data_IF_580985839506
#
_entry.id   IF_580985839506
#
_cell.length_a   1.000
_cell.length_b   1.000
_cell.length_c   1.000
_cell.angle_alpha   90.00
_cell.angle_beta   90.00
_cell.angle_gamma   90.00
#
_symmetry.space_group_name_H-M   'P 1'
#
loop_
_entity.id
_entity.type
_entity.pdbx_description
1 polymer ?
#
# COMPACT_ATOMS: atom_id res chain seq x y z
N UNK A 1 -16.79 7.64 1.42
CA UNK A 1 -15.64 7.42 1.63
C UNK A 1 -15.57 6.86 3.14
N UNK A 2 -14.75 6.13 3.48
CA UNK A 2 -15.28 5.11 4.76
C UNK A 2 -13.56 5.54 5.38
N UNK A 3 -13.02 5.92 6.11
CA UNK A 3 -12.21 6.35 7.01
C UNK A 3 -12.15 5.92 8.58
N UNK A 4 -10.84 5.69 9.38
CA UNK A 4 -10.48 5.57 10.50
C UNK A 4 -9.85 6.69 11.17
N UNK A 5 -9.06 7.70 10.53
CA UNK A 5 -8.01 8.34 10.91
C UNK A 5 -7.98 9.32 10.98
N UNK A 6 -7.73 11.27 11.77
CA UNK A 6 -7.51 11.94 11.48
C UNK A 6 -7.03 12.63 9.69
N UNK A 7 -5.96 11.83 9.38
CA UNK A 7 -4.73 12.24 8.44
C UNK A 7 -5.89 12.15 7.32
N UNK A 8 -6.02 11.10 7.25
CA UNK A 8 -6.93 10.49 6.43
C UNK A 8 -8.05 11.24 6.01
N UNK A 9 -8.55 11.60 7.06
CA UNK A 9 -9.82 13.04 6.45
C UNK A 9 -9.44 13.68 6.14
N UNK A 10 -8.46 14.72 6.24
CA UNK A 10 -7.96 15.57 5.72
C UNK A 10 -7.49 15.61 3.91
N UNK A 11 -7.24 14.49 3.47
CA UNK A 11 -6.84 13.69 2.44
C UNK A 11 -8.75 13.64 1.64
N UNK A 12 -9.25 12.93 2.70
CA UNK A 12 -10.82 12.91 1.96
C UNK A 12 -11.66 13.95 1.93
N UNK A 13 -11.18 14.90 3.04
CA UNK A 13 -12.22 16.53 2.81
C UNK A 13 -11.96 17.54 1.23
N UNK A 14 -9.90 17.12 0.91
CA UNK A 14 -9.23 17.78 -0.08
C UNK A 14 -9.91 17.45 -1.22
N UNK A 15 -10.50 15.47 -1.10
CA UNK A 15 -10.57 14.82 -2.58
C UNK A 15 -12.31 15.87 -2.63
N UNK A 16 -13.05 15.40 -1.52
CA UNK A 16 -14.45 15.96 -1.57
C UNK A 16 -14.61 16.97 -2.30
N UNK A 17 -14.21 18.08 -2.07
CA UNK A 17 -14.36 19.94 -2.64
C UNK A 17 -13.64 19.24 -4.02
N UNK A 18 -12.80 18.59 -4.49
CA UNK A 18 -12.63 18.63 -5.59
C UNK A 18 -13.97 17.94 -6.70
N UNK A 19 -14.22 16.30 -5.88
CA UNK A 19 -15.34 16.05 -6.66
C UNK A 19 -16.71 17.07 -7.04
N UNK A 20 -16.95 18.19 -5.56
CA UNK A 20 -18.18 18.96 -5.53
C UNK A 20 -18.17 19.53 -6.81
N UNK A 21 -16.69 20.17 -7.56
CA UNK A 21 -16.79 21.07 -8.75
C UNK A 21 -17.18 20.08 -9.93
N UNK A 22 -17.29 19.09 -9.99
CA UNK A 22 -17.89 18.03 -10.57
C UNK A 22 -19.08 17.46 -11.02
N UNK A 23 -19.60 18.08 -9.91
CA UNK A 23 -21.03 17.78 -9.46
C UNK A 23 -20.75 16.54 -8.59
N UNK A 24 -20.34 15.74 -8.25
CA UNK A 24 -20.23 14.68 -7.46
C UNK A 24 -20.44 14.53 -5.94
N UNK A 25 -21.19 14.04 -5.30
CA UNK A 25 -21.53 14.12 -3.85
C UNK A 25 -20.51 13.20 -3.59
N UNK A 26 -19.81 13.16 -2.43
CA UNK A 26 -18.87 12.40 -1.67
C UNK A 26 -19.06 12.18 -0.10
N UNK A 27 -19.63 11.15 0.36
CA UNK A 27 -19.61 11.41 1.99
C UNK A 27 -18.54 10.73 2.77
N UNK A 28 -17.84 11.10 3.49
CA UNK A 28 -17.16 10.92 4.13
C UNK A 28 -17.43 10.68 5.79
N UNK A 29 -16.85 9.56 5.62
CA UNK A 29 -17.51 8.49 7.16
C UNK A 29 -16.55 8.54 8.02
N UNK A 30 -16.55 8.88 9.01
CA UNK A 30 -15.45 8.34 10.01
C UNK A 30 -16.15 7.16 11.49
N UNK A 31 -15.03 6.24 11.20
CA UNK A 31 -15.74 4.72 12.69
C UNK A 31 -14.56 4.22 13.03
N UNK A 32 -14.83 3.85 14.20
CA UNK A 32 -13.61 2.94 15.17
C UNK A 32 -12.97 2.22 14.31
N UNK A 33 -11.71 1.56 14.47
CA UNK A 33 -11.07 0.78 14.18
C UNK A 33 -11.67 -0.72 13.98
N UNK A 34 -12.65 -1.05 14.92
CA UNK A 34 -13.11 -2.16 14.86
C UNK A 34 -14.28 -2.82 13.89
N UNK A 35 -15.16 -1.34 13.88
CA UNK A 35 -15.91 -1.10 12.77
C UNK A 35 -15.27 -0.74 11.67
N UNK A 36 -14.26 -0.14 11.55
CA UNK A 36 -13.69 -0.23 9.84
C UNK A 36 -13.17 -1.78 9.47
N UNK A 37 -12.49 -2.03 10.53
CA UNK A 37 -12.07 -3.77 10.24
C UNK A 37 -13.16 -4.83 9.81
N UNK A 38 -14.26 -4.22 10.12
CA UNK A 38 -15.39 -5.48 10.05
C UNK A 38 -16.40 -5.37 8.58
N UNK A 39 -16.24 -3.84 8.17
CA UNK A 39 -16.48 -3.42 7.19
C UNK A 39 -15.24 -3.72 5.94
N UNK A 40 -14.40 -3.82 6.01
CA UNK A 40 -13.11 -3.74 5.29
C UNK A 40 -13.35 -5.92 5.26
N UNK A 41 -13.83 -6.44 6.20
CA UNK A 41 -13.72 -7.59 6.11
C UNK A 41 -15.06 -8.28 4.88
N UNK A 42 -16.32 -7.40 4.96
CA UNK A 42 -17.58 -7.72 4.52
C UNK A 42 -17.51 -6.61 2.80
N UNK A 43 -16.50 -5.60 3.01
CA UNK A 43 -16.57 -5.49 1.44
C UNK A 43 -17.50 -3.73 1.83
N UNK A 44 -17.90 -3.17 2.86
CA UNK A 44 -19.25 -2.96 2.92
C UNK A 44 -18.32 -0.81 2.96
N UNK A 45 -18.17 -0.59 1.64
CA UNK A 45 -17.80 0.56 1.69
C UNK A 45 -17.91 0.62 -0.23
N UNK A 46 -17.57 2.29 -0.47
CA UNK A 46 -17.66 2.37 -1.67
C UNK A 46 -16.02 2.72 -2.15
N UNK A 47 -15.58 3.31 -1.38
CA UNK A 47 -14.00 3.99 -1.45
C UNK A 47 -13.28 3.89 0.33
N UNK A 48 -12.40 3.42 0.19
CA UNK A 48 -11.45 3.65 1.01
C UNK A 48 -9.45 4.15 1.02
N UNK A 49 -9.12 4.25 1.70
CA UNK A 49 -7.56 4.37 1.81
C UNK A 49 -7.21 3.12 1.97
N UNK A 50 -6.51 2.96 1.21
CA UNK A 50 -5.40 1.52 1.25
C UNK A 50 -4.41 1.73 0.51
N UNK A 51 -3.35 0.66 1.03
CA UNK A 51 -2.19 0.41 0.98
C UNK A 51 -1.39 -0.26 0.50
N UNK A 52 -0.89 -1.38 -0.29
CA UNK A 52 -0.37 -2.82 -0.50
C UNK A 52 1.35 -2.65 -0.18
N UNK A 53 1.56 -3.66 0.48
CA UNK A 53 3.22 -4.01 1.07
C UNK A 53 3.93 -4.68 -0.32
N UNK A 54 4.35 -4.31 -0.83
CA UNK A 54 4.91 -4.70 -1.96
C UNK A 54 6.42 -5.13 -1.61
N UNK A 55 6.95 -6.25 -2.53
CA UNK A 55 8.55 -6.58 -2.50
C UNK A 55 9.12 -6.01 -4.37
N UNK A 56 10.30 -5.84 -3.90
CA UNK A 56 10.97 -5.47 -5.30
C UNK A 56 10.88 -6.22 -6.61
N UNK A 57 10.64 -7.36 -5.95
CA UNK A 57 10.30 -8.79 -6.61
C UNK A 57 8.78 -8.74 -6.74
N UNK A 58 7.90 -8.61 -7.48
CA UNK A 58 6.34 -8.78 -7.58
C UNK A 58 5.89 -10.35 -7.82
N UNK A 59 5.18 -10.79 -7.03
CA UNK A 59 5.19 -12.46 -7.07
C UNK A 59 3.38 -12.72 -6.83
N UNK A 60 3.54 -13.52 -5.75
CA UNK A 60 2.06 -14.22 -5.21
C UNK A 60 0.97 -13.54 -4.95
N UNK A 61 1.51 -12.06 -4.25
CA UNK A 61 1.14 -11.68 -3.60
C UNK A 61 -0.10 -10.54 -4.78
N UNK A 62 0.32 -10.47 -5.59
CA UNK A 62 -0.45 -9.65 -6.82
C UNK A 62 -2.23 -10.36 -6.70
N UNK A 63 -1.88 -11.93 -6.56
CA UNK A 63 -3.08 -12.65 -6.44
C UNK A 63 -4.30 -12.28 -5.34
N UNK A 64 -3.32 -12.22 -4.30
CA UNK A 64 -4.07 -11.99 -2.94
C UNK A 64 -4.97 -9.63 -3.32
N UNK A 65 -4.16 -9.25 -3.95
CA UNK A 65 -4.61 -8.01 -4.58
C UNK A 65 -5.41 -7.60 -5.37
N UNK A 66 -5.56 -8.37 -6.24
CA UNK A 66 -5.73 -8.05 -7.74
C UNK A 66 -6.61 -9.76 -8.30
N UNK A 67 -6.77 -10.93 -7.53
CA UNK A 67 -7.13 -11.89 -8.12
C UNK A 67 -8.83 -12.09 -8.27
N UNK A 68 -9.28 -12.06 -9.49
CA UNK A 68 -10.72 -12.16 -8.98
C UNK A 68 -11.51 -13.12 -8.37
N UNK A 69 -10.55 -14.62 -8.14
CA UNK A 69 -11.33 -15.29 -6.97
C UNK A 69 -10.94 -15.19 -5.94
N UNK A 70 -9.82 -14.71 -5.43
CA UNK A 70 -10.04 -14.10 -4.12
C UNK A 70 -10.49 -12.87 -3.42
N UNK A 71 -10.85 -12.46 -4.61
CA UNK A 71 -11.87 -10.98 -4.52
C UNK A 71 -13.31 -11.61 -4.19
N UNK A 72 -13.50 -12.66 -4.67
CA UNK A 72 -15.17 -13.50 -3.75
C UNK A 72 -14.84 -14.09 -2.45
N UNK A 73 -13.74 -14.00 -1.82
CA UNK A 73 -13.76 -14.61 -0.69
C UNK A 73 -13.91 -13.59 0.30
N UNK A 74 -14.80 -13.12 1.61
CA UNK A 74 -14.78 -12.61 2.55
C UNK A 74 -13.38 -12.07 3.33
N UNK A 75 -12.72 -10.84 3.14
CA UNK A 75 -11.47 -11.17 3.95
C UNK A 75 -9.96 -11.10 3.06
N UNK A 76 -10.43 -10.91 1.83
CA UNK A 76 -9.22 -10.55 0.94
C UNK A 76 -9.06 -9.42 0.74
N UNK A 77 -7.98 -9.17 0.15
CA UNK A 77 -7.20 -7.83 -0.15
C UNK A 77 -7.43 -7.63 -1.25
N UNK A 78 -8.33 -7.95 -2.18
CA UNK A 78 -8.32 -7.21 -3.78
C UNK A 78 -9.64 -6.19 -3.17
N UNK A 79 -8.96 -5.25 -2.45
CA UNK A 79 -10.44 -4.01 -2.25
C UNK A 79 -10.63 -3.72 -2.76
N UNK A 80 -10.32 -3.15 -4.68
CA UNK A 80 -10.64 -2.57 -5.90
C UNK A 80 -11.67 -3.02 -6.68
N UNK A 81 -11.94 -4.69 -6.17
CA UNK A 81 -13.29 -5.57 -6.92
C UNK A 81 -12.61 -6.02 -8.11
N UNK A 82 -11.26 -6.05 -8.26
CA UNK A 82 -11.03 -6.43 -9.44
C UNK A 82 -11.55 -7.83 -10.24
N UNK A 83 -12.02 -8.07 -10.87
CA UNK A 83 -12.72 -9.04 -11.58
C UNK A 83 -12.66 -8.97 -13.35
N UNK A 84 -11.03 -9.79 -13.35
CA UNK A 84 -11.25 -9.45 -14.85
C UNK A 84 -9.95 -10.96 -15.59
N UNK A 85 -10.99 -11.33 -16.45
CA UNK A 85 -9.95 -12.58 -17.24
C UNK A 85 -8.61 -12.22 -17.10
N UNK A 86 -8.33 -10.76 -18.13
CA UNK A 86 -6.86 -10.54 -18.64
C UNK A 86 -6.00 -10.30 -17.42
N UNK A 87 -6.21 -9.74 -16.57
CA UNK A 87 -5.42 -9.45 -14.91
C UNK A 87 -5.32 -11.03 -14.32
N UNK A 88 -6.33 -11.72 -14.04
CA UNK A 88 -5.83 -12.99 -13.82
C UNK A 88 -4.68 -13.40 -14.40
N UNK A 89 -4.92 -13.86 -15.59
CA UNK A 89 -3.99 -14.32 -16.59
C UNK A 89 -2.43 -14.01 -17.04
N UNK A 90 -2.42 -12.21 -16.86
CA UNK A 90 -1.44 -11.70 -16.62
C UNK A 90 -0.70 -11.78 -15.01
N UNK A 91 -1.54 -12.41 -13.91
CA UNK A 91 -0.78 -12.88 -12.93
C UNK A 91 -0.06 -14.09 -13.12
N UNK A 92 -0.95 -14.58 -13.37
CA UNK A 92 -0.48 -16.47 -14.07
C UNK A 92 0.92 -16.35 -14.51
N UNK A 93 1.09 -15.64 -15.75
CA UNK A 93 1.90 -15.81 -16.44
C UNK A 93 2.82 -14.72 -15.17
N UNK A 94 3.11 -13.78 -14.74
CA UNK A 94 4.09 -13.00 -13.39
C UNK A 94 4.63 -14.43 -12.62
N UNK A 95 3.73 -14.85 -12.14
CA UNK A 95 4.27 -16.22 -11.11
C UNK A 95 5.07 -17.21 -11.68
N UNK A 96 4.17 -17.67 -13.41
CA UNK A 96 4.74 -18.18 -14.27
C UNK A 96 6.44 -18.33 -14.38
N UNK A 97 6.62 -17.11 -14.29
CA UNK A 97 8.03 -16.25 -15.81
C UNK A 97 9.29 -17.11 -15.07
N UNK A 98 10.08 -17.78 -15.46
CA UNK A 98 11.48 -18.31 -15.26
C UNK A 98 12.35 -17.41 -15.18
N UNK A 99 11.98 -16.22 -16.43
CA UNK A 99 12.83 -15.12 -16.67
C UNK A 99 12.37 -13.88 -15.82
N UNK A 100 13.90 -12.89 -15.99
CA UNK A 100 13.81 -11.40 -15.11
C UNK A 100 12.59 -10.48 -16.44
N UNK A 101 13.27 -11.16 -17.79
CA UNK A 101 12.55 -10.38 -18.85
C UNK A 101 10.47 -10.92 -18.90
N UNK A 102 10.69 -12.27 -18.61
CA UNK A 102 9.48 -12.89 -18.51
C UNK A 102 8.70 -12.06 -17.77
N UNK A 103 9.28 -12.07 -16.30
CA UNK A 103 8.42 -11.43 -15.40
C UNK A 103 8.38 -10.12 -15.15
N UNK A 104 9.57 -8.88 -15.91
CA UNK A 104 9.38 -7.55 -16.02
C UNK A 104 8.29 -7.28 -17.28
N UNK A 105 8.26 -8.32 -18.43
CA UNK A 105 7.22 -7.69 -19.31
C UNK A 105 5.78 -8.05 -18.95
N UNK A 106 5.61 -8.96 -17.84
CA UNK A 106 4.32 -9.34 -17.14
C UNK A 106 4.03 -8.12 -16.41
N UNK A 107 4.82 -8.03 -15.19
CA UNK A 107 4.47 -6.64 -14.49
C UNK A 107 4.10 -5.79 -15.24
N UNK A 108 5.10 -5.31 -16.46
CA UNK A 108 4.46 -3.96 -16.79
C UNK A 108 3.03 -4.00 -18.10
N UNK A 109 2.31 -5.18 -18.07
CA UNK A 109 1.43 -5.24 -19.03
C UNK A 109 0.27 -5.47 -17.95
N UNK A 110 0.61 -6.06 -16.54
CA UNK A 110 -0.23 -6.05 -15.62
C UNK A 110 -0.71 -4.50 -14.98
N UNK A 111 0.52 -3.97 -14.95
CA UNK A 111 0.19 -2.55 -14.15
C UNK A 111 -0.12 -1.61 -15.19
N UNK A 112 -0.48 -1.67 -16.42
CA UNK A 112 -0.86 -0.84 -17.14
C UNK A 112 -2.61 -1.39 -17.50
N UNK A 113 -3.03 -2.20 -17.64
CA UNK A 113 -4.46 -3.05 -17.20
C UNK A 113 -4.99 -2.50 -16.07
N UNK A 114 -4.21 -2.47 -14.82
CA UNK A 114 -4.93 -1.78 -13.68
C UNK A 114 -5.05 -0.41 -13.67
N UNK A 115 -4.00 0.13 -14.06
CA UNK A 115 -3.74 1.42 -14.32
C UNK A 115 -5.26 1.76 -15.56
N UNK A 116 -5.16 1.52 -16.71
CA UNK A 116 -5.88 1.96 -17.35
C UNK A 116 -7.84 1.89 -16.81
N UNK A 117 -8.05 0.65 -15.97
CA UNK A 117 -9.23 0.32 -15.61
C UNK A 117 -9.67 1.59 -13.97
N UNK A 118 -8.97 2.72 -14.01
CA UNK A 118 -9.25 2.88 -12.87
C UNK A 118 -9.62 2.41 -11.17
N UNK A 119 -8.99 1.33 -11.05
CA UNK A 119 -9.21 0.84 -10.08
C UNK A 119 -8.76 1.09 -8.76
N UNK A 120 -7.83 1.98 -9.24
CA UNK A 120 -7.45 2.58 -7.99
C UNK A 120 -6.89 4.24 -8.43
N UNK A 121 -7.14 5.10 -7.32
CA UNK A 121 -7.02 6.47 -7.13
C UNK A 121 -5.32 7.09 -6.60
N UNK A 122 -4.21 6.95 -7.55
CA UNK A 122 -3.32 7.14 -6.92
C UNK A 122 -3.03 8.41 -5.60
N UNK A 123 -2.49 8.25 -4.54
CA UNK A 123 -2.17 9.69 -3.94
C UNK A 123 -0.92 9.86 -3.93
N UNK A 124 -0.26 9.45 -3.34
CA UNK A 124 1.30 9.96 -2.80
C UNK A 124 1.94 8.54 -2.64
N UNK A 125 3.64 8.65 -2.72
CA UNK A 125 4.07 7.62 -2.26
C UNK A 125 5.28 8.70 -1.16
N UNK A 126 6.31 8.26 -0.21
CA UNK A 126 7.13 9.05 0.30
C UNK A 126 8.63 8.15 -0.15
N UNK A 127 9.48 8.76 -0.53
CA UNK A 127 11.22 8.26 -0.98
C UNK A 127 11.88 8.30 0.35
N UNK A 128 11.25 8.97 1.48
CA UNK A 128 12.03 9.35 2.12
C UNK A 128 11.32 8.59 3.91
N UNK A 129 12.32 7.97 4.40
CA UNK A 129 12.16 7.54 5.67
C UNK A 129 12.37 8.74 6.83
N UNK A 130 11.47 8.69 7.62
CA UNK A 130 11.67 9.75 8.73
C UNK A 130 12.26 9.51 10.17
N UNK A 131 13.15 9.08 10.81
CA UNK A 131 13.07 8.45 12.02
C UNK A 131 13.61 10.09 13.48
N UNK A 132 12.97 8.86 14.08
CA UNK A 132 13.34 9.88 15.60
C UNK A 132 13.96 8.95 16.55
N UNK A 133 15.24 8.91 16.47
CA UNK A 133 16.11 8.18 17.27
C UNK A 133 17.15 8.90 18.50
N UNK A 134 17.58 8.36 19.28
CA UNK A 134 18.68 8.35 20.54
C UNK A 134 19.69 8.76 19.85
N UNK A 135 20.85 9.72 20.04
CA UNK A 135 21.65 10.08 19.78
C UNK A 135 22.88 9.13 20.37
N UNK A 136 22.65 7.95 20.72
CA UNK A 136 23.42 6.86 20.90
C UNK A 136 23.49 5.52 20.32
N UNK A 137 22.33 5.35 18.95
CA UNK A 137 22.69 4.44 17.87
C UNK A 137 23.47 5.18 16.94
N UNK A 138 24.19 4.06 16.68
CA UNK A 138 25.05 4.11 15.24
C UNK A 138 24.13 2.92 14.04
N UNK A 139 24.92 3.33 12.98
CA UNK A 139 24.19 2.27 11.92
C UNK A 139 24.92 2.47 10.30
N UNK A 140 25.14 1.68 9.43
CA UNK A 140 25.91 1.23 8.66
C UNK A 140 26.21 3.11 7.63
N UNK A 141 26.97 3.02 6.81
CA UNK A 141 26.96 4.03 5.98
C UNK A 141 26.01 3.62 4.72
N UNK A 142 26.31 2.58 4.14
CA UNK A 142 25.74 2.09 3.46
C UNK A 142 24.01 1.61 3.80
N UNK A 143 22.94 2.14 3.21
CA UNK A 143 21.69 1.78 3.66
C UNK A 143 20.76 0.72 3.07
N UNK A 144 20.61 0.13 3.51
CA UNK A 144 20.16 -1.42 2.91
C UNK A 144 18.79 -0.98 1.52
N UNK A 145 19.16 -1.60 0.38
CA UNK A 145 18.36 -1.68 -0.30
C UNK A 145 16.63 -1.19 -0.03
N UNK A 146 16.25 -1.79 0.96
CA UNK A 146 14.87 -1.40 2.00
C UNK A 146 15.03 -0.49 2.68
N UNK A 147 15.63 0.65 2.73
CA UNK A 147 15.64 1.61 3.78
C UNK A 147 16.22 1.10 4.63
N UNK A 148 15.81 1.43 5.81
CA UNK A 148 15.94 1.55 7.55
C UNK A 148 15.93 -0.05 8.09
N UNK A 149 16.56 -0.78 8.52
CA UNK A 149 16.54 -1.85 9.03
C UNK A 149 17.27 -1.80 10.28
N UNK A 150 16.85 -1.56 11.40
CA UNK A 150 16.89 -1.30 13.18
C UNK A 150 17.49 -2.70 13.59
N UNK A 151 17.60 -3.87 12.61
CA UNK A 151 18.66 -4.87 13.12
C UNK A 151 20.12 -4.28 12.98
N UNK A 152 20.53 -3.81 12.10
CA UNK A 152 21.41 -3.62 11.94
C UNK A 152 22.41 -2.56 12.47
N UNK A 153 21.27 -1.67 13.65
CA UNK A 153 21.64 -0.39 14.53
C UNK A 153 22.80 -1.35 15.48
N UNK A 154 23.33 -0.56 15.48
CA UNK A 154 24.14 -0.39 17.33
C UNK A 154 24.29 0.39 18.55
N UNK A 155 24.72 0.29 19.29
CA UNK A 155 25.11 1.36 20.75
C UNK A 155 26.67 1.70 20.72
N UNK A 156 26.07 2.73 20.34
CA UNK A 156 28.04 3.81 20.47
C UNK A 156 28.16 4.14 22.09
N UNK A 157 28.89 3.19 22.64
CA UNK A 157 29.01 3.18 23.99
C UNK A 157 30.13 5.11 24.51
N UNK A 158 30.15 5.26 23.99
CA UNK A 158 30.77 7.17 24.01
C UNK A 158 29.99 7.87 23.80
N UNK A 159 28.61 7.50 22.76
CA UNK A 159 27.64 8.70 22.63
C UNK A 159 26.66 8.52 24.06
N UNK A 160 27.07 7.12 24.45
CA UNK A 160 25.93 6.89 25.78
C UNK A 160 26.37 7.54 27.16
N UNK A 161 27.57 7.67 26.92
CA UNK A 161 28.44 8.81 28.13
C UNK A 161 28.01 9.73 28.04
N UNK A 162 27.70 10.75 26.91
CA UNK A 162 27.48 12.06 26.37
C UNK A 162 26.26 12.61 26.78
N UNK A 163 24.84 11.25 26.56
CA UNK A 163 23.90 11.52 27.37
C UNK A 163 23.29 11.30 28.19
N UNK A 164 24.15 11.04 29.16
CA UNK A 164 24.26 10.92 30.72
C UNK A 164 24.72 11.82 31.58
N UNK A 165 25.21 12.88 30.78
CA UNK A 165 25.50 14.21 31.59
C UNK A 165 24.64 15.22 31.14
#
# INVERSE_FOLDING_TARGET
FLIVSPSVERIALAFQKTLEVLGITMNVRTVDSSQYQARLLNYDFDMIKASWNVSLSPGNEQQFYYGSEVGKKEGSRNYAGVDSEAVDFLIEQLVGAKTREELTTAIHALDRVLLWNHYVIPLYHSNTDRIAYWNMFEFPETIPLYGIVIESWWIDQEKVKKLNR
#
